data_IF_236861977559
#
_entry.id   IF_236861977559
#
_cell.length_a   1.000
_cell.length_b   1.000
_cell.length_c   1.000
_cell.angle_alpha   90.00
_cell.angle_beta   90.00
_cell.angle_gamma   90.00
#
_symmetry.space_group_name_H-M   'P 1'
#
loop_
_entity.id
_entity.type
_entity.pdbx_description
1 polymer ?
2 non-polymer ?
3 water ?
#
# COMPACT_ATOMS: atom_id res chain seq x y z
N UNK A 16 -9.03 -6.54 16.07
CA UNK A 16 -10.13 -5.68 16.49
C UNK A 16 -9.85 -4.20 16.17
N UNK A 17 -8.74 -3.95 15.46
CA UNK A 17 -8.34 -2.60 15.10
C UNK A 17 -8.70 -2.26 13.64
N UNK A 18 -8.25 -3.10 12.71
CA UNK A 18 -8.50 -2.87 11.29
C UNK A 18 -9.85 -3.47 10.92
N UNK A 19 -10.89 -2.91 11.52
CA UNK A 19 -12.21 -3.51 11.58
C UNK A 19 -13.27 -2.61 10.97
N UNK A 20 -12.86 -1.43 10.51
CA UNK A 20 -13.82 -0.43 10.03
C UNK A 20 -13.99 -0.44 8.51
N UNK A 21 -14.99 0.29 8.03
CA UNK A 21 -15.24 0.41 6.59
C UNK A 21 -14.14 1.24 5.94
N UNK A 22 -13.27 0.57 5.21
CA UNK A 22 -12.16 1.23 4.56
C UNK A 22 -11.96 0.60 3.20
N UNK A 23 -11.70 1.44 2.20
CA UNK A 23 -11.24 0.96 0.91
C UNK A 23 -9.73 1.17 0.86
N UNK A 24 -9.00 0.07 0.91
CA UNK A 24 -7.55 0.10 1.02
C UNK A 24 -6.88 -0.27 -0.31
N UNK A 25 -6.10 0.65 -0.88
CA UNK A 25 -5.34 0.37 -2.10
C UNK A 25 -3.88 0.10 -1.76
N UNK A 26 -3.46 -1.15 -1.93
CA UNK A 26 -2.08 -1.56 -1.64
C UNK A 26 -1.22 -1.38 -2.89
N UNK A 27 -0.21 -0.53 -2.81
CA UNK A 27 0.69 -0.28 -3.94
C UNK A 27 2.09 -0.73 -3.59
N UNK A 28 2.64 -1.68 -4.34
CA UNK A 28 4.03 -2.04 -4.13
C UNK A 28 4.91 -1.18 -5.03
N UNK A 29 5.93 -0.58 -4.46
CA UNK A 29 6.81 0.28 -5.24
C UNK A 29 8.30 0.01 -5.02
N UNK A 30 8.86 -0.94 -5.76
CA UNK A 30 10.28 -1.20 -5.70
C UNK A 30 10.63 -2.06 -6.90
N UNK A 31 11.91 -2.40 -7.08
CA UNK A 31 12.98 -2.02 -6.17
C UNK A 31 13.80 -0.90 -6.79
N UNK A 32 14.20 0.08 -5.98
CA UNK A 32 15.13 1.08 -6.43
C UNK A 32 16.57 0.60 -6.29
N UNK A 33 16.76 -0.60 -5.73
CA UNK A 33 18.09 -1.08 -5.35
C UNK A 33 18.88 -1.73 -6.47
N UNK A 34 20.21 -1.59 -6.39
CA UNK A 34 21.17 -2.27 -7.28
C UNK A 34 21.16 -3.78 -7.04
N UNK A 35 20.92 -4.19 -5.79
CA UNK A 35 20.81 -5.60 -5.44
C UNK A 35 19.36 -5.91 -5.10
N UNK A 36 18.64 -6.40 -6.10
CA UNK A 36 17.19 -6.57 -6.00
C UNK A 36 16.74 -7.78 -5.19
N UNK A 37 17.70 -8.59 -4.74
CA UNK A 37 17.42 -9.84 -4.04
C UNK A 37 16.43 -9.70 -2.90
N UNK A 38 16.64 -8.73 -2.01
CA UNK A 38 15.74 -8.57 -0.87
C UNK A 38 14.31 -8.27 -1.26
N UNK A 39 14.14 -7.33 -2.18
CA UNK A 39 12.78 -6.96 -2.60
C UNK A 39 12.12 -8.16 -3.27
N UNK A 40 12.84 -8.79 -4.21
CA UNK A 40 12.31 -9.93 -4.93
C UNK A 40 11.96 -11.12 -4.03
N UNK A 41 12.76 -11.36 -2.99
CA UNK A 41 12.45 -12.47 -2.08
C UNK A 41 11.47 -12.16 -0.94
N UNK A 42 11.40 -10.91 -0.51
CA UNK A 42 10.63 -10.59 0.69
C UNK A 42 9.46 -9.60 0.53
N UNK A 43 9.39 -8.86 -0.57
CA UNK A 43 8.31 -7.87 -0.71
C UNK A 43 6.91 -8.48 -0.60
N UNK A 44 6.69 -9.62 -1.26
CA UNK A 44 5.37 -10.23 -1.23
C UNK A 44 5.04 -10.85 0.16
N UNK A 45 5.98 -11.60 0.76
CA UNK A 45 5.71 -12.05 2.12
C UNK A 45 5.48 -10.90 3.11
N UNK A 46 6.10 -9.76 2.85
CA UNK A 46 5.90 -8.57 3.67
C UNK A 46 4.48 -8.04 3.50
N UNK A 47 4.06 -7.93 2.25
CA UNK A 47 2.73 -7.46 1.95
C UNK A 47 1.66 -8.41 2.50
N UNK A 48 1.91 -9.72 2.46
CA UNK A 48 1.01 -10.71 3.05
C UNK A 48 0.82 -10.49 4.56
N UNK A 49 1.92 -10.19 5.24
CA UNK A 49 1.91 -9.98 6.68
C UNK A 49 1.01 -8.79 7.01
N UNK A 50 1.16 -7.72 6.24
CA UNK A 50 0.28 -6.55 6.36
C UNK A 50 -1.20 -6.90 6.16
N UNK A 51 -1.46 -7.69 5.13
CA UNK A 51 -2.81 -8.03 4.74
C UNK A 51 -3.44 -8.92 5.81
N UNK A 52 -2.59 -9.67 6.52
CA UNK A 52 -3.07 -10.54 7.58
C UNK A 52 -3.62 -9.76 8.78
N UNK A 53 -3.35 -8.45 8.82
CA UNK A 53 -3.87 -7.62 9.91
C UNK A 53 -5.30 -7.16 9.62
N UNK A 54 -5.75 -7.34 8.39
CA UNK A 54 -7.01 -6.73 7.94
C UNK A 54 -8.21 -7.62 8.16
N UNK A 55 -9.32 -7.03 8.54
CA UNK A 55 -10.59 -7.72 8.53
C UNK A 55 -11.19 -7.51 7.15
N UNK A 56 -11.31 -8.57 6.35
CA UNK A 56 -11.75 -8.43 4.97
C UNK A 56 -13.18 -8.84 4.75
N UNK A 57 -13.98 -8.76 5.79
CA UNK A 57 -15.41 -8.93 5.67
C UNK A 57 -15.96 -7.78 4.82
N UNK A 58 -16.96 -8.09 4.01
CA UNK A 58 -17.55 -7.11 3.10
C UNK A 58 -18.08 -5.84 3.80
N UNK A 59 -18.37 -5.94 5.09
CA UNK A 59 -18.78 -4.80 5.89
C UNK A 59 -17.62 -4.05 6.55
N UNK A 60 -16.39 -4.43 6.20
CA UNK A 60 -15.21 -3.80 6.78
C UNK A 60 -14.27 -3.30 5.70
N UNK A 61 -13.08 -3.90 5.64
CA UNK A 61 -12.09 -3.47 4.68
C UNK A 61 -12.26 -4.11 3.29
N UNK A 62 -12.28 -3.26 2.27
CA UNK A 62 -12.19 -3.72 0.89
C UNK A 62 -10.76 -3.46 0.41
N UNK A 63 -10.08 -4.54 0.06
CA UNK A 63 -8.67 -4.53 -0.28
C UNK A 63 -8.49 -4.59 -1.78
N UNK A 64 -7.85 -3.56 -2.33
CA UNK A 64 -7.48 -3.48 -3.74
C UNK A 64 -5.95 -3.48 -3.89
N UNK A 65 -5.46 -4.04 -5.00
CA UNK A 65 -4.03 -4.06 -5.21
C UNK A 65 -3.71 -3.72 -6.65
N UNK A 66 -2.64 -2.96 -6.83
CA UNK A 66 -2.08 -2.70 -8.14
C UNK A 66 -1.31 -3.95 -8.55
N UNK A 67 -1.63 -4.52 -9.72
CA UNK A 67 -0.99 -5.75 -10.22
C UNK A 67 -0.71 -5.66 -11.72
N UNK A 68 -0.03 -6.65 -12.27
CA UNK A 68 0.20 -6.67 -13.72
C UNK A 68 -0.58 -7.78 -14.38
N UNK A 69 -1.24 -7.43 -15.47
CA UNK A 69 -1.99 -8.39 -16.27
C UNK A 69 -1.85 -8.04 -17.76
N UNK A 70 -1.48 -9.04 -18.56
CA UNK A 70 -1.22 -8.85 -19.98
C UNK A 70 -0.22 -7.71 -20.24
N UNK A 71 0.89 -7.76 -19.50
CA UNK A 71 2.00 -6.80 -19.64
C UNK A 71 1.61 -5.36 -19.28
N UNK A 72 0.58 -5.21 -18.46
CA UNK A 72 0.01 -3.90 -18.18
C UNK A 72 -0.46 -3.80 -16.74
N UNK A 73 -0.40 -2.60 -16.17
CA UNK A 73 -0.71 -2.39 -14.76
C UNK A 73 -2.22 -2.22 -14.59
N UNK A 74 -2.80 -2.82 -13.55
CA UNK A 74 -4.25 -2.80 -13.35
C UNK A 74 -4.61 -2.85 -11.85
N UNK A 75 -5.72 -2.22 -11.45
CA UNK A 75 -6.17 -2.34 -10.07
C UNK A 75 -7.27 -3.40 -9.91
N UNK A 76 -7.10 -4.31 -8.94
CA UNK A 76 -8.11 -5.33 -8.67
C UNK A 76 -8.40 -5.55 -7.19
N UNK A 77 -9.63 -5.98 -6.92
CA UNK A 77 -10.07 -6.30 -5.57
C UNK A 77 -9.52 -7.66 -5.13
N UNK A 78 -9.04 -7.78 -3.90
CA UNK A 78 -8.59 -9.07 -3.38
C UNK A 78 -9.57 -9.56 -2.31
N UNK A 79 -9.97 -10.82 -2.40
CA UNK A 79 -11.04 -11.33 -1.53
C UNK A 79 -10.51 -12.33 -0.52
N UNK A 80 -11.22 -12.44 0.62
CA UNK A 80 -10.81 -13.37 1.67
C UNK A 80 -11.67 -13.32 2.93
N UNK A 81 -11.96 -14.48 3.50
CA UNK A 81 -11.68 -15.74 2.83
C UNK A 81 -12.95 -16.06 2.06
N UNK A 82 -12.86 -15.98 0.73
CA UNK A 82 -14.02 -16.21 -0.12
C UNK A 82 -14.63 -17.58 0.14
N UNK A 83 -15.85 -17.79 -0.35
CA UNK A 83 -16.54 -19.05 -0.14
C UNK A 83 -15.76 -20.23 -0.73
N UNK A 84 -14.83 -19.92 -1.64
CA UNK A 84 -13.94 -20.92 -2.20
C UNK A 84 -12.93 -21.40 -1.16
N UNK A 85 -12.23 -22.48 -1.46
CA UNK A 85 -11.29 -23.10 -0.52
C UNK A 85 -10.26 -22.13 0.09
N UNK A 86 -9.80 -22.45 1.30
CA UNK A 86 -8.97 -21.54 2.08
C UNK A 86 -7.59 -21.32 1.47
N UNK A 87 -6.90 -22.42 1.14
CA UNK A 87 -5.55 -22.34 0.62
C UNK A 87 -5.51 -21.62 -0.72
N UNK A 88 -6.53 -21.85 -1.56
CA UNK A 88 -6.59 -21.23 -2.86
C UNK A 88 -6.69 -19.71 -2.76
N UNK A 89 -7.52 -19.22 -1.85
CA UNK A 89 -7.73 -17.78 -1.68
C UNK A 89 -6.44 -17.08 -1.27
N UNK A 90 -5.61 -17.79 -0.53
CA UNK A 90 -4.33 -17.29 -0.08
C UNK A 90 -3.36 -17.30 -1.27
N UNK A 91 -3.34 -18.41 -2.00
CA UNK A 91 -2.46 -18.58 -3.15
C UNK A 91 -2.78 -17.57 -4.25
N UNK A 92 -4.07 -17.38 -4.50
CA UNK A 92 -4.53 -16.40 -5.48
C UNK A 92 -3.99 -15.01 -5.18
N UNK A 93 -4.13 -14.58 -3.93
CA UNK A 93 -3.65 -13.27 -3.54
C UNK A 93 -2.15 -13.18 -3.72
N UNK A 94 -1.45 -14.21 -3.26
CA UNK A 94 -0.01 -14.24 -3.29
C UNK A 94 0.48 -14.18 -4.74
N UNK A 95 -0.16 -14.94 -5.63
CA UNK A 95 0.22 -14.90 -7.04
C UNK A 95 -0.10 -13.55 -7.70
N UNK A 96 -1.24 -12.98 -7.38
CA UNK A 96 -1.60 -11.67 -7.93
C UNK A 96 -0.56 -10.63 -7.54
N UNK A 97 -0.13 -10.66 -6.29
CA UNK A 97 0.85 -9.72 -5.79
C UNK A 97 2.18 -9.94 -6.48
N UNK A 98 2.50 -11.20 -6.72
CA UNK A 98 3.77 -11.57 -7.36
C UNK A 98 3.89 -11.15 -8.84
N UNK A 99 2.79 -10.78 -9.47
CA UNK A 99 2.85 -10.30 -10.86
C UNK A 99 3.65 -9.01 -10.94
N UNK A 100 3.77 -8.30 -9.83
CA UNK A 100 4.57 -7.08 -9.78
C UNK A 100 6.09 -7.31 -9.86
N UNK A 101 6.55 -8.45 -9.34
CA UNK A 101 7.99 -8.70 -9.21
C UNK A 101 8.82 -8.71 -10.51
N UNK A 102 8.31 -9.34 -11.59
CA UNK A 102 9.16 -9.27 -12.78
C UNK A 102 9.32 -7.85 -13.31
N UNK A 103 8.42 -6.93 -12.98
CA UNK A 103 8.43 -5.62 -13.65
C UNK A 103 9.35 -4.58 -13.03
N UNK A 104 9.83 -4.86 -11.83
CA UNK A 104 10.80 -4.00 -11.17
C UNK A 104 10.26 -2.62 -10.81
N UNK A 105 11.11 -1.61 -10.93
CA UNK A 105 10.70 -0.24 -10.59
C UNK A 105 9.74 0.33 -11.62
N UNK A 106 8.57 0.77 -11.15
CA UNK A 106 7.58 1.39 -12.03
C UNK A 106 7.15 2.73 -11.42
N UNK A 107 6.59 3.61 -12.25
CA UNK A 107 6.20 4.97 -11.83
C UNK A 107 5.16 5.02 -10.71
N UNK A 108 5.55 5.60 -9.57
CA UNK A 108 4.62 5.81 -8.46
C UNK A 108 3.52 6.81 -8.85
N UNK A 109 3.90 7.83 -9.62
CA UNK A 109 2.96 8.82 -10.10
C UNK A 109 1.81 8.19 -10.88
N UNK A 110 2.17 7.33 -11.83
CA UNK A 110 1.18 6.61 -12.62
C UNK A 110 0.33 5.70 -11.75
N UNK A 111 0.91 5.09 -10.72
CA UNK A 111 0.15 4.20 -9.86
C UNK A 111 -0.89 4.98 -9.04
N UNK A 112 -0.48 6.14 -8.54
CA UNK A 112 -1.38 6.98 -7.78
C UNK A 112 -2.48 7.53 -8.67
N UNK A 113 -2.13 7.88 -9.90
CA UNK A 113 -3.14 8.35 -10.86
C UNK A 113 -4.19 7.26 -11.12
N UNK A 114 -3.74 6.02 -11.20
CA UNK A 114 -4.65 4.91 -11.46
C UNK A 114 -5.62 4.69 -10.28
N UNK A 115 -5.12 4.86 -9.06
CA UNK A 115 -5.98 4.82 -7.88
C UNK A 115 -7.03 5.92 -7.96
N UNK A 116 -6.62 7.12 -8.35
CA UNK A 116 -7.56 8.23 -8.43
C UNK A 116 -8.64 7.94 -9.46
N UNK A 117 -8.25 7.43 -10.63
CA UNK A 117 -9.22 7.05 -11.65
C UNK A 117 -10.17 5.95 -11.18
N UNK A 118 -9.64 5.00 -10.42
CA UNK A 118 -10.43 3.90 -9.87
C UNK A 118 -11.54 4.45 -8.94
N UNK A 119 -11.16 5.34 -8.03
CA UNK A 119 -12.12 5.98 -7.14
C UNK A 119 -13.15 6.81 -7.87
N UNK A 120 -12.72 7.47 -8.94
CA UNK A 120 -13.63 8.27 -9.74
C UNK A 120 -14.62 7.45 -10.55
N UNK A 121 -14.31 6.18 -10.80
CA UNK A 121 -15.16 5.38 -11.69
C UNK A 121 -16.28 4.65 -10.97
N UNK A 122 -16.31 4.77 -9.63
CA UNK A 122 -17.24 3.96 -8.84
C UNK A 122 -17.78 4.70 -7.63
N UNK A 123 -18.99 4.34 -7.22
CA UNK A 123 -19.59 4.84 -5.98
C UNK A 123 -18.98 4.10 -4.81
N UNK A 124 -18.53 4.83 -3.80
CA UNK A 124 -17.97 4.19 -2.59
C UNK A 124 -19.03 4.02 -1.52
N UNK A 125 -18.74 3.24 -0.50
CA UNK A 125 -19.67 3.09 0.62
C UNK A 125 -19.73 4.44 1.33
N UNK A 126 -20.93 4.79 1.76
CA UNK A 126 -21.23 6.08 2.38
C UNK A 126 -20.27 6.41 3.51
N UNK A 127 -19.98 5.44 4.35
CA UNK A 127 -19.19 5.71 5.53
C UNK A 127 -17.79 5.15 5.46
N UNK A 128 -17.33 4.75 4.29
CA UNK A 128 -15.97 4.21 4.21
C UNK A 128 -14.93 5.32 4.06
N UNK A 129 -13.74 5.07 4.59
CA UNK A 129 -12.60 5.92 4.33
C UNK A 129 -11.75 5.33 3.21
N UNK A 130 -11.11 6.18 2.41
CA UNK A 130 -10.24 5.73 1.34
C UNK A 130 -8.78 5.87 1.78
N UNK A 131 -8.00 4.81 1.56
CA UNK A 131 -6.62 4.75 2.00
C UNK A 131 -5.72 4.09 0.97
N UNK A 132 -4.58 4.73 0.72
CA UNK A 132 -3.52 4.17 -0.09
C UNK A 132 -2.37 3.78 0.81
N UNK A 133 -1.94 2.54 0.73
CA UNK A 133 -0.77 2.10 1.48
C UNK A 133 0.33 1.75 0.49
N UNK A 134 1.46 2.42 0.62
CA UNK A 134 2.58 2.22 -0.27
C UNK A 134 3.73 1.51 0.45
N UNK A 135 4.20 0.40 -0.12
CA UNK A 135 5.43 -0.24 0.36
C UNK A 135 6.54 0.10 -0.60
N UNK A 136 7.59 0.75 -0.09
CA UNK A 136 8.66 1.19 -0.98
C UNK A 136 10.04 1.01 -0.38
N UNK A 137 10.99 0.69 -1.24
CA UNK A 137 12.41 0.61 -0.87
C UNK A 137 13.25 1.64 -1.65
N UNK A 138 12.60 2.56 -2.35
CA UNK A 138 13.31 3.59 -3.10
C UNK A 138 12.54 4.92 -3.19
N UNK A 139 12.89 5.73 -4.18
CA UNK A 139 12.26 7.04 -4.37
C UNK A 139 11.71 7.11 -5.80
N UNK A 140 10.67 7.91 -6.02
CA UNK A 140 10.00 7.96 -7.32
C UNK A 140 10.86 8.57 -8.41
N UNK A 141 10.52 8.24 -9.65
CA UNK A 141 11.15 8.82 -10.83
C UNK A 141 11.02 10.33 -10.77
N UNK A 142 9.83 10.80 -10.41
CA UNK A 142 9.61 12.23 -10.25
C UNK A 142 9.00 12.54 -8.90
N UNK A 143 9.75 13.23 -8.04
CA UNK A 143 9.28 13.64 -6.72
C UNK A 143 8.11 14.59 -6.88
N UNK A 144 8.29 15.58 -7.74
CA UNK A 144 7.26 16.59 -7.96
C UNK A 144 5.98 16.03 -8.57
N UNK A 145 6.11 15.14 -9.55
CA UNK A 145 4.92 14.54 -10.15
C UNK A 145 4.19 13.72 -9.13
N UNK A 146 4.95 12.97 -8.33
CA UNK A 146 4.37 12.15 -7.27
C UNK A 146 3.62 12.96 -6.21
N UNK A 147 4.21 14.08 -5.81
CA UNK A 147 3.63 14.92 -4.77
C UNK A 147 2.35 15.54 -5.30
N UNK A 148 2.41 16.01 -6.55
CA UNK A 148 1.23 16.54 -7.22
C UNK A 148 0.03 15.56 -7.15
N UNK A 149 0.22 14.32 -7.60
CA UNK A 149 -0.82 13.30 -7.50
C UNK A 149 -1.33 13.08 -6.08
N UNK A 150 -0.42 12.95 -5.11
CA UNK A 150 -0.84 12.67 -3.74
C UNK A 150 -1.73 13.77 -3.17
N UNK A 151 -1.57 14.99 -3.66
CA UNK A 151 -2.35 16.13 -3.17
C UNK A 151 -3.72 16.16 -3.81
N UNK A 152 -3.83 15.74 -5.06
CA UNK A 152 -5.13 15.55 -5.69
C UNK A 152 -5.93 14.51 -4.89
N UNK A 153 -5.26 13.44 -4.49
CA UNK A 153 -5.91 12.43 -3.70
C UNK A 153 -6.37 12.97 -2.36
N UNK A 154 -5.45 13.59 -1.61
CA UNK A 154 -5.79 14.16 -0.31
C UNK A 154 -6.87 15.26 -0.40
N UNK A 155 -6.93 15.97 -1.53
CA UNK A 155 -7.98 16.95 -1.74
C UNK A 155 -9.36 16.28 -1.89
N UNK A 156 -9.35 15.01 -2.29
CA UNK A 156 -10.57 14.22 -2.37
C UNK A 156 -10.82 13.49 -1.05
N UNK A 157 -9.95 13.70 -0.07
CA UNK A 157 -10.13 13.11 1.25
C UNK A 157 -9.46 11.75 1.44
N UNK A 158 -8.70 11.33 0.43
CA UNK A 158 -7.95 10.08 0.50
C UNK A 158 -6.69 10.19 1.37
N UNK A 159 -6.53 9.27 2.31
CA UNK A 159 -5.32 9.25 3.13
C UNK A 159 -4.25 8.36 2.47
N UNK A 160 -2.99 8.69 2.72
CA UNK A 160 -1.90 7.89 2.20
C UNK A 160 -0.97 7.52 3.35
N UNK A 161 -0.63 6.24 3.44
CA UNK A 161 0.34 5.76 4.42
C UNK A 161 1.49 5.15 3.64
N UNK A 162 2.68 5.17 4.23
CA UNK A 162 3.85 4.67 3.54
C UNK A 162 4.71 3.81 4.46
N UNK A 163 5.10 2.63 3.98
CA UNK A 163 6.09 1.86 4.69
C UNK A 163 7.39 1.82 3.87
N UNK A 164 8.47 2.35 4.44
CA UNK A 164 9.75 2.45 3.75
C UNK A 164 10.71 1.37 4.20
N UNK A 165 11.46 0.81 3.27
CA UNK A 165 12.33 -0.31 3.62
C UNK A 165 13.76 -0.06 3.17
N UNK A 166 14.70 -0.29 4.07
CA UNK A 166 16.11 -0.26 3.70
C UNK A 166 16.72 1.12 3.58
N UNK A 167 17.89 1.18 2.95
CA UNK A 167 18.66 2.41 2.91
C UNK A 167 18.52 3.28 1.64
N UNK A 168 17.69 2.86 0.71
CA UNK A 168 17.50 3.57 -0.55
C UNK A 168 16.34 4.53 -0.52
N UNK A 169 15.70 4.66 0.63
CA UNK A 169 14.55 5.56 0.78
C UNK A 169 14.97 6.99 1.14
N UNK A 170 14.08 7.94 0.88
CA UNK A 170 14.18 9.30 1.42
C UNK A 170 13.04 9.48 2.45
N UNK A 171 13.40 9.47 3.73
CA UNK A 171 12.43 9.57 4.83
C UNK A 171 11.62 10.88 4.80
N UNK A 172 12.28 11.99 4.52
CA UNK A 172 11.58 13.27 4.43
C UNK A 172 10.52 13.26 3.31
N UNK A 173 10.85 12.69 2.15
CA UNK A 173 9.86 12.54 1.09
C UNK A 173 8.67 11.67 1.52
N UNK A 174 8.95 10.53 2.16
CA UNK A 174 7.90 9.63 2.60
C UNK A 174 6.97 10.30 3.58
N UNK A 175 7.56 11.03 4.52
CA UNK A 175 6.77 11.74 5.52
C UNK A 175 5.95 12.84 4.88
N UNK A 176 6.57 13.60 3.98
CA UNK A 176 5.85 14.68 3.32
C UNK A 176 4.74 14.17 2.39
N UNK A 177 4.99 13.02 1.77
CA UNK A 177 4.00 12.39 0.92
C UNK A 177 2.72 12.03 1.67
N UNK A 178 2.88 11.62 2.94
CA UNK A 178 1.73 11.24 3.73
C UNK A 178 1.17 12.43 4.48
N UNK A 179 1.73 13.61 4.27
CA UNK A 179 1.21 14.82 4.85
C UNK A 179 1.83 15.27 6.15
N UNK A 180 2.92 14.62 6.57
CA UNK A 180 3.57 15.04 7.82
C UNK A 180 4.67 16.05 7.56
N UNK A 181 5.16 16.63 8.65
CA UNK A 181 6.34 17.44 8.59
C UNK A 181 7.48 16.53 8.12
N UNK A 182 8.34 17.04 7.23
CA UNK A 182 9.50 16.31 6.69
C UNK A 182 10.39 15.67 7.75
N UNK A 183 10.53 16.30 8.91
CA UNK A 183 11.39 15.73 9.94
C UNK A 183 10.78 15.72 11.35
N UNK A 184 10.08 16.79 11.70
CA UNK A 184 9.62 17.01 13.08
C UNK A 184 8.29 16.31 13.41
N UNK A 185 8.17 15.84 14.65
CA UNK A 185 6.92 15.29 15.14
C UNK A 185 6.61 13.87 14.69
N UNK A 186 5.71 13.22 15.45
CA UNK A 186 5.33 11.86 15.15
C UNK A 186 4.49 11.80 13.88
N UNK A 187 4.63 10.72 13.14
CA UNK A 187 3.90 10.56 11.91
C UNK A 187 3.29 9.18 11.86
N UNK A 188 2.01 9.08 12.20
CA UNK A 188 1.37 7.79 12.36
C UNK A 188 1.15 7.07 11.05
N UNK A 189 1.21 7.80 9.95
CA UNK A 189 1.00 7.22 8.64
C UNK A 189 2.30 6.78 7.98
N UNK A 190 3.41 6.83 8.73
CA UNK A 190 4.69 6.43 8.19
C UNK A 190 5.49 5.56 9.13
N UNK A 191 6.13 4.54 8.60
CA UNK A 191 7.11 3.80 9.37
C UNK A 191 8.13 3.24 8.41
N UNK A 192 9.30 2.90 8.94
CA UNK A 192 10.31 2.26 8.10
C UNK A 192 11.11 1.27 8.89
N UNK A 193 12.01 0.60 8.21
CA UNK A 193 12.74 -0.49 8.82
C UNK A 193 13.82 -0.97 7.88
N UNK A 194 14.83 -1.60 8.48
CA UNK A 194 15.82 -2.30 7.69
C UNK A 194 15.19 -3.65 7.33
N UNK A 195 15.70 -4.28 6.27
CA UNK A 195 15.16 -5.54 5.80
C UNK A 195 15.06 -6.60 6.90
N UNK A 196 16.08 -6.71 7.73
CA UNK A 196 16.12 -7.76 8.75
C UNK A 196 14.97 -7.65 9.76
N UNK A 197 14.37 -6.47 9.84
CA UNK A 197 13.40 -6.21 10.89
C UNK A 197 11.95 -6.00 10.39
N UNK A 198 11.75 -5.89 9.09
CA UNK A 198 10.45 -5.43 8.58
C UNK A 198 9.28 -6.29 9.03
N UNK A 199 9.51 -7.60 9.12
CA UNK A 199 8.47 -8.56 9.49
C UNK A 199 7.87 -8.27 10.86
N UNK A 200 8.68 -7.72 11.75
CA UNK A 200 8.22 -7.42 13.12
C UNK A 200 7.66 -6.01 13.30
N UNK A 201 7.72 -5.18 12.26
CA UNK A 201 7.35 -3.77 12.36
C UNK A 201 6.09 -3.44 11.54
N UNK A 202 5.85 -4.25 10.52
CA UNK A 202 4.81 -3.99 9.52
C UNK A 202 3.40 -4.20 10.08
N UNK A 203 3.22 -5.25 10.88
CA UNK A 203 1.93 -5.51 11.52
C UNK A 203 1.47 -4.33 12.36
N UNK A 204 2.28 -3.93 13.35
CA UNK A 204 2.02 -2.73 14.16
C UNK A 204 1.77 -1.48 13.34
N UNK A 205 2.51 -1.32 12.24
CA UNK A 205 2.33 -0.16 11.38
C UNK A 205 0.92 -0.14 10.78
N UNK A 206 0.47 -1.28 10.26
CA UNK A 206 -0.87 -1.35 9.65
C UNK A 206 -1.97 -1.03 10.67
N UNK A 207 -1.82 -1.57 11.88
CA UNK A 207 -2.74 -1.31 12.97
C UNK A 207 -2.82 0.16 13.31
N UNK A 208 -1.66 0.78 13.47
CA UNK A 208 -1.61 2.18 13.79
C UNK A 208 -2.20 3.02 12.66
N UNK A 209 -2.04 2.55 11.42
CA UNK A 209 -2.61 3.26 10.27
C UNK A 209 -4.13 3.24 10.35
N UNK A 210 -4.72 2.07 10.63
CA UNK A 210 -6.18 1.96 10.79
C UNK A 210 -6.72 2.89 11.87
N UNK A 211 -6.03 2.94 13.01
CA UNK A 211 -6.41 3.82 14.12
C UNK A 211 -6.46 5.29 13.71
N UNK A 212 -5.36 5.78 13.12
CA UNK A 212 -5.31 7.17 12.65
C UNK A 212 -6.38 7.48 11.59
N UNK A 213 -6.66 6.51 10.74
CA UNK A 213 -7.63 6.69 9.66
C UNK A 213 -9.04 6.92 10.24
N UNK A 214 -9.33 6.28 11.38
CA UNK A 214 -10.63 6.43 12.02
C UNK A 214 -10.83 7.71 12.82
N UNK A 215 -9.78 8.51 12.98
CA UNK A 215 -9.86 9.74 13.75
C UNK A 215 -10.27 10.97 12.93
X LIG B 1 7.26 8.60 -10.61
#
# INVERSE_FOLDING_TARGET
RDVQNNIVDEIKYREEVCNDEVDLYLLMDGSGSIRRHNWVNHAVPLAMKLIQQLNLNDNAIHLYASVFSNNAREIIRLHSDASKNKEKALIIIKSLLSTNLPYGKTSLTDALLQVRKHLNDRINRENANQLVVILTDGIPDSIQDSLKESRKLSDRGVKIAVFGIGQGINVAFNRFLVGCHPSDGKCNLYADSAWENVKNVIGPFMKAVCVEVEKTASCGVWDEWSPCSVTCGKGTRSRKREILHEGCTSELQEQCEEERCLPKREPLDVPDEPHHHHHHA
CL CL
#
